data_IF_677269605354
#
_entry.id   IF_677269605354
#
_cell.length_a   1.000
_cell.length_b   1.000
_cell.length_c   1.000
_cell.angle_alpha   90.00
_cell.angle_beta   90.00
_cell.angle_gamma   90.00
#
_symmetry.space_group_name_H-M   'P 1'
#
loop_
_entity.id
_entity.type
_entity.pdbx_description
1 polymer ?
#
# COMPACT_ATOMS: atom_id res chain seq x y z
N UNK A 1 25.18 8.48 -16.79
CA UNK A 1 24.17 8.64 -17.79
C UNK A 1 23.26 7.75 -16.95
N UNK A 2 22.13 8.28 -16.01
CA UNK A 2 21.31 7.91 -15.13
C UNK A 2 20.07 8.48 -15.73
N UNK A 3 18.94 7.04 -16.32
CA UNK A 3 17.86 7.47 -16.90
C UNK A 3 16.61 6.88 -16.14
N UNK A 4 16.11 7.76 -15.21
CA UNK A 4 15.98 7.65 -14.47
C UNK A 4 14.13 6.93 -14.98
N UNK A 5 13.36 5.87 -14.71
CA UNK A 5 12.18 5.39 -15.61
C UNK A 5 11.54 5.45 -14.19
N UNK A 6 10.54 6.20 -15.18
CA UNK A 6 8.96 6.63 -14.62
C UNK A 6 8.29 5.34 -14.14
N UNK A 7 8.17 4.43 -13.51
CA UNK A 7 7.80 2.95 -12.80
C UNK A 7 7.20 3.56 -11.68
N UNK A 8 6.02 3.17 -11.17
CA UNK A 8 5.34 3.25 -10.24
C UNK A 8 5.15 1.75 -9.39
N UNK A 9 6.51 1.46 -8.40
CA UNK A 9 6.84 0.43 -7.51
C UNK A 9 6.33 0.96 -6.47
N UNK A 10 5.57 -0.16 -5.95
CA UNK A 10 5.27 -0.54 -3.98
C UNK A 10 6.31 -1.42 -3.65
N UNK A 11 6.75 -1.75 -2.93
CA UNK A 11 7.82 -2.87 -2.91
C UNK A 11 7.41 -3.56 -1.12
N UNK A 12 7.39 -4.60 -0.62
CA UNK A 12 7.75 -5.45 0.38
C UNK A 12 9.18 -5.58 0.34
N UNK A 13 9.91 -5.63 1.48
CA UNK A 13 11.42 -6.49 1.89
C UNK A 13 10.52 -7.81 2.89
N UNK A 14 11.15 -8.86 2.41
CA UNK A 14 11.05 -9.92 3.70
C UNK A 14 12.15 -10.58 4.50
N UNK A 15 12.00 -11.03 5.60
CA UNK A 15 13.32 -11.32 6.89
C UNK A 15 13.89 -12.11 6.10
N UNK A 16 14.12 -12.90 5.00
CA UNK A 16 14.63 -13.38 4.14
C UNK A 16 15.76 -12.32 3.33
N UNK A 17 15.04 -11.25 3.20
CA UNK A 17 15.70 -9.99 2.25
C UNK A 17 15.50 -10.41 0.83
N UNK A 18 14.67 -10.85 0.51
CA UNK A 18 13.65 -10.84 -0.78
C UNK A 18 12.88 -10.04 -0.82
N UNK A 19 12.75 -9.73 -1.60
CA UNK A 19 12.17 -8.26 -2.47
C UNK A 19 10.77 -8.57 -2.94
N UNK A 20 9.50 -8.15 -3.01
CA UNK A 20 8.17 -8.25 -3.44
C UNK A 20 7.93 -6.83 -4.39
N UNK A 21 7.96 -6.83 -5.76
CA UNK A 21 6.97 -5.71 -6.10
C UNK A 21 6.60 -5.70 -6.90
N UNK A 22 5.55 -4.81 -6.85
CA UNK A 22 4.01 -4.87 -7.59
C UNK A 22 4.76 -3.85 -9.16
N UNK A 23 4.43 -3.99 -10.33
CA UNK A 23 4.98 -4.06 -11.14
C UNK A 23 3.37 -3.24 -12.39
N UNK A 24 3.29 -2.02 -12.42
CA UNK A 24 2.56 -1.78 -13.60
C UNK A 24 3.13 -0.82 -14.64
N UNK A 25 3.05 -1.84 -16.17
CA UNK A 25 3.86 -1.53 -17.26
C UNK A 25 2.98 0.01 -17.95
N UNK A 26 3.34 1.51 -18.09
CA UNK A 26 3.18 2.19 -18.97
C UNK A 26 4.30 2.63 -19.93
N UNK A 27 3.84 3.08 -20.77
CA UNK A 27 4.61 3.79 -22.46
C UNK A 27 4.65 5.22 -21.41
N UNK A 28 6.08 5.90 -21.11
CA UNK A 28 6.20 7.10 -21.33
C UNK A 28 5.29 7.90 -19.52
N UNK A 29 5.44 6.91 -18.80
CA UNK A 29 4.32 7.18 -17.61
C UNK A 29 2.99 7.52 -17.77
N UNK A 30 2.33 7.11 -18.92
CA UNK A 30 1.13 7.48 -19.70
C UNK A 30 -0.28 6.43 -19.68
N UNK A 31 0.27 5.63 -20.31
CA UNK A 31 -0.61 4.88 -20.82
C UNK A 31 0.26 3.33 -20.58
N UNK A 32 -1.16 2.49 -19.79
CA UNK A 32 -0.64 0.97 -19.34
C UNK A 32 -1.14 0.30 -20.83
N UNK A 33 0.09 -0.37 -20.87
CA UNK A 33 0.27 -1.32 -21.58
C UNK A 33 -0.20 -2.58 -21.07
N UNK A 34 -0.13 -3.29 -19.94
CA UNK A 34 -0.63 -4.41 -19.65
C UNK A 34 -1.76 -4.86 -18.01
N UNK A 35 -1.89 -5.97 -17.61
CA UNK A 35 -2.04 -5.82 -16.57
C UNK A 35 -1.16 -5.62 -15.27
N UNK A 36 0.21 -6.10 -15.81
CA UNK A 36 1.06 -5.69 -14.95
C UNK A 36 1.63 -7.30 -14.15
N UNK A 37 2.61 -7.60 -13.46
CA UNK A 37 3.00 -8.17 -12.50
C UNK A 37 3.19 -8.29 -10.69
N UNK A 38 3.70 -9.41 -10.04
CA UNK A 38 4.63 -9.51 -9.29
C UNK A 38 6.12 -9.54 -9.29
N UNK A 39 6.71 -8.81 -9.09
CA UNK A 39 8.34 -9.14 -9.73
C UNK A 39 9.06 -9.45 -7.92
N UNK A 40 9.91 -10.39 -8.21
CA UNK A 40 10.61 -11.13 -6.81
C UNK A 40 12.01 -10.76 -7.05
N UNK A 41 12.70 -10.58 -6.65
CA UNK A 41 13.87 -9.51 -6.26
C UNK A 41 14.65 -10.11 -5.38
N UNK A 42 16.07 -10.60 -5.67
CA UNK A 42 17.35 -11.50 -4.51
C UNK A 42 17.79 -10.30 -3.72
N UNK A 43 17.86 -11.01 -2.19
CA UNK A 43 18.62 -9.79 -1.56
C UNK A 43 19.99 -8.87 -2.30
N UNK A 44 20.60 -10.00 -3.56
CA UNK A 44 21.68 -9.06 -4.39
C UNK A 44 20.90 -8.32 -5.37
N UNK A 45 19.86 -7.87 -5.41
CA UNK A 45 19.01 -6.68 -6.13
C UNK A 45 19.09 -7.53 -7.65
N UNK A 46 18.77 -8.70 -7.90
CA UNK A 46 18.72 -9.11 -8.86
C UNK A 46 16.91 -9.44 -9.25
N UNK A 47 17.06 -9.88 -10.23
CA UNK A 47 15.43 -10.35 -10.99
C UNK A 47 15.42 -11.78 -10.30
N UNK A 48 14.32 -12.28 -9.66
CA UNK A 48 14.47 -14.02 -9.59
C UNK A 48 13.06 -14.30 -10.23
N UNK A 49 12.35 -13.67 -10.02
CA UNK A 49 10.84 -14.31 -11.02
C UNK A 49 9.76 -13.13 -11.01
N UNK A 50 9.14 -13.22 -12.44
CA UNK A 50 8.25 -12.28 -12.49
C UNK A 50 6.84 -13.32 -12.72
N UNK A 51 6.03 -13.11 -11.64
CA UNK A 51 4.75 -13.78 -11.25
C UNK A 51 3.50 -12.80 -11.93
N UNK A 52 2.69 -13.74 -13.17
CA UNK A 52 1.70 -13.46 -13.45
C UNK A 52 0.19 -14.13 -13.58
N UNK A 53 -0.67 -13.98 -12.88
CA UNK A 53 -1.95 -14.38 -12.81
C UNK A 53 -2.92 -13.01 -13.24
N UNK A 54 -3.68 -13.02 -14.47
CA UNK A 54 -4.66 -11.93 -14.61
C UNK A 54 -5.91 -12.01 -14.21
N UNK A 55 -6.59 -13.28 -13.06
CA UNK A 55 -7.75 -12.86 -12.37
C UNK A 55 -6.90 -12.53 -11.08
N UNK A 56 -5.74 -12.56 -10.50
CA UNK A 56 -5.56 -12.03 -9.20
C UNK A 56 -4.60 -10.64 -9.32
N UNK A 57 -3.99 -10.67 -10.42
CA UNK A 57 -2.87 -9.75 -10.63
C UNK A 57 -3.16 -8.56 -11.79
N UNK A 58 -4.44 -7.74 -11.57
CA UNK A 58 -4.37 -6.47 -12.42
C UNK A 58 -4.19 -5.17 -12.05
N UNK A 59 -2.82 -4.44 -12.04
CA UNK A 59 -1.88 -3.19 -12.01
C UNK A 59 -1.77 -3.73 -10.20
N UNK A 60 -1.33 -4.55 -9.86
CA UNK A 60 -0.93 -4.87 -8.37
C UNK A 60 0.07 -3.77 -8.11
N UNK A 61 -0.76 -2.98 -7.01
CA UNK A 61 -0.20 -1.31 -6.30
C UNK A 61 0.25 -1.44 -5.34
N UNK A 62 -0.39 -1.62 -4.27
CA UNK A 62 0.17 -1.97 -3.09
C UNK A 62 -0.03 -3.19 -2.19
N UNK A 63 0.72 -3.54 -1.10
CA UNK A 63 1.30 -4.88 -0.68
C UNK A 63 1.34 -4.52 0.82
N UNK A 64 1.33 -5.83 1.48
CA UNK A 64 1.42 -5.91 2.87
C UNK A 64 1.72 -7.55 3.23
N UNK A 65 2.44 -8.02 3.89
CA UNK A 65 2.83 -8.98 4.35
C UNK A 65 2.31 -9.70 5.35
N UNK A 66 1.31 -10.80 5.19
CA UNK A 66 1.04 -11.00 6.40
C UNK A 66 1.44 -12.17 7.20
N UNK A 67 1.98 -13.03 6.33
CA UNK A 67 2.73 -14.51 6.82
C UNK A 67 4.37 -14.51 6.23
N UNK A 68 5.36 -14.28 6.90
CA UNK A 68 6.87 -14.52 6.58
C UNK A 68 7.40 -15.16 7.23
N UNK A 69 7.64 -16.65 6.64
CA UNK A 69 7.59 -17.91 7.64
C UNK A 69 8.75 -18.28 6.44
N UNK A 70 10.12 -17.87 6.08
CA UNK A 70 10.90 -18.17 5.13
C UNK A 70 10.77 -18.27 3.82
N UNK A 71 10.54 -19.31 3.31
CA UNK A 71 10.15 -19.83 1.88
C UNK A 71 8.28 -19.54 1.33
N UNK A 72 7.47 -19.70 2.37
CA UNK A 72 6.34 -19.76 2.55
C UNK A 72 6.06 -17.97 2.90
N UNK A 73 5.00 -17.54 1.81
CA UNK A 73 4.98 -16.22 2.44
C UNK A 73 3.46 -15.50 2.20
N UNK A 74 2.82 -15.24 2.51
CA UNK A 74 1.39 -14.81 2.14
C UNK A 74 1.10 -13.57 2.73
N UNK A 75 0.85 -12.74 1.17
CA UNK A 75 0.74 -11.40 1.17
C UNK A 75 -0.64 -10.36 0.54
N UNK A 76 -1.03 -9.69 1.25
CA UNK A 76 -2.28 -9.38 0.36
C UNK A 76 -1.87 -7.89 -0.50
N UNK A 77 -2.53 -7.91 -2.20
CA UNK A 77 -2.25 -7.31 -2.79
C UNK A 77 -3.29 -6.34 -3.14
N UNK A 78 -3.42 -5.39 -3.50
CA UNK A 78 -3.91 -4.14 -3.80
C UNK A 78 -4.15 -4.22 -5.50
N UNK A 79 -5.23 -4.37 -6.69
CA UNK A 79 -4.81 -4.30 -7.93
C UNK A 79 -5.66 -3.01 -8.59
N UNK A 80 -5.59 -2.16 -8.51
CA UNK A 80 -5.93 -0.53 -9.35
C UNK A 80 -6.91 -0.81 -10.29
N UNK A 81 -6.35 -1.80 -11.57
CA UNK A 81 -7.04 -1.48 -12.90
C UNK A 81 -8.39 -2.90 -12.86
N UNK A 82 -8.79 -3.28 -11.91
CA UNK A 82 -9.97 -3.88 -11.42
C UNK A 82 -10.81 -3.62 -9.99
N UNK A 83 -9.75 -2.99 -9.25
CA UNK A 83 -10.89 -2.31 -8.14
C UNK A 83 -10.64 -3.65 -7.02
N UNK A 84 -9.64 -4.30 -7.13
CA UNK A 84 -9.78 -5.55 -5.89
C UNK A 84 -9.01 -6.05 -5.39
N UNK A 85 -8.73 -6.68 -4.11
CA UNK A 85 -7.66 -7.02 -3.52
C UNK A 85 -7.43 -8.59 -3.47
N UNK A 86 -6.10 -8.98 -3.97
CA UNK A 86 -5.72 -11.03 -3.69
C UNK A 86 -5.27 -11.33 -2.51
N UNK A 87 -5.44 -12.45 -2.20
CA UNK A 87 -4.14 -13.01 -0.75
C UNK A 87 -3.36 -13.54 -2.15
N UNK A 88 -2.22 -13.64 -1.98
CA UNK A 88 -1.38 -13.85 -2.61
C UNK A 88 -0.53 -14.93 -1.57
N UNK A 89 -0.40 -16.34 -1.78
CA UNK A 89 0.36 -17.30 -1.09
C UNK A 89 1.66 -17.53 -1.80
N UNK A 90 2.87 -17.53 -1.71
CA UNK A 90 3.83 -17.63 -2.38
C UNK A 90 4.75 -18.93 -1.86
N UNK A 91 5.63 -19.56 -2.46
CA UNK A 91 6.89 -20.34 -2.07
C UNK A 91 7.94 -20.07 -3.14
N UNK A 92 8.65 -19.09 -2.17
CA UNK A 92 10.16 -18.81 -3.00
C UNK A 92 11.04 -19.33 -2.44
N UNK A 93 12.20 -20.17 -3.25
CA UNK A 93 13.42 -20.36 -3.02
C UNK A 93 14.79 -19.97 -4.04
N UNK A 94 15.58 -20.47 -4.30
CA UNK A 94 17.15 -20.10 -4.54
C UNK A 94 16.82 -20.39 -5.98
N UNK A 95 15.90 -21.06 -6.50
CA UNK A 95 15.55 -21.57 -7.89
C UNK A 95 14.34 -20.83 -8.70
N UNK A 96 13.47 -19.79 -7.96
CA UNK A 96 12.55 -19.13 -8.29
C UNK A 96 11.59 -18.90 -7.02
N UNK A 97 10.57 -18.13 -7.31
CA UNK A 97 9.36 -17.99 -6.78
C UNK A 97 8.15 -18.33 -7.79
N UNK A 98 6.99 -18.49 -7.25
CA UNK A 98 5.89 -19.51 -7.57
C UNK A 98 4.54 -19.13 -6.70
N UNK A 99 3.37 -18.68 -7.27
CA UNK A 99 2.27 -18.63 -6.97
C UNK A 99 1.43 -19.78 -6.31
N UNK A 100 0.69 -20.31 -5.48
CA UNK A 100 0.86 -21.23 -5.12
C UNK A 100 -1.16 -21.03 -5.57
N UNK A 101 -1.56 -22.19 -5.28
CA UNK A 101 -3.03 -22.59 -5.57
C UNK A 101 -4.13 -21.93 -4.72
N UNK A 102 -3.18 -21.98 -2.96
CA UNK A 102 -4.26 -21.78 -2.11
C UNK A 102 -4.72 -20.24 -2.49
N UNK A 103 -3.74 -19.06 -3.32
CA UNK A 103 -3.77 -17.78 -3.67
C UNK A 103 -5.60 -17.37 -3.62
N UNK A 104 -6.14 -16.09 -3.37
CA UNK A 104 -7.58 -15.93 -3.65
C UNK A 104 -7.71 -14.74 -3.84
N UNK A 105 -8.56 -14.60 -5.06
CA UNK A 105 -9.25 -13.39 -4.59
C UNK A 105 -9.88 -12.65 -3.69
N UNK A 106 -9.74 -12.14 -2.57
CA UNK A 106 -10.66 -11.74 -1.18
C UNK A 106 -11.31 -11.19 -1.10
N UNK A 107 -11.65 -9.70 -2.08
CA UNK A 107 -12.26 -8.83 -1.92
C UNK A 107 -12.52 -8.30 -3.28
N UNK A 108 -13.58 -7.37 -3.52
CA UNK A 108 -13.82 -6.35 -4.58
C UNK A 108 -14.80 -5.40 -4.33
N UNK A 109 -14.81 -4.50 -5.82
CA UNK A 109 -15.93 -3.70 -5.59
C UNK A 109 -15.49 -2.31 -5.21
N UNK A 110 -13.74 -2.27 -5.19
CA UNK A 110 -13.19 -0.36 -4.64
C UNK A 110 -13.64 -0.25 -6.04
N UNK A 111 -14.10 1.70 -6.05
CA UNK A 111 -14.10 2.49 -7.47
C UNK A 111 -12.36 2.65 -7.63
N UNK A 112 -12.60 2.45 -9.15
CA UNK A 112 -11.06 2.60 -9.76
C UNK A 112 -11.02 3.15 -10.67
N UNK A 113 -10.49 3.96 -11.80
CA UNK A 113 -10.08 4.62 -13.23
C UNK A 113 -8.82 5.43 -13.28
N UNK A 114 -8.82 5.00 -14.73
CA UNK A 114 -7.35 5.95 -15.19
C UNK A 114 -7.72 6.99 -14.45
N UNK A 115 -6.34 8.18 -14.17
CA UNK A 115 -6.23 9.03 -13.82
C UNK A 115 -4.99 10.05 -14.70
N UNK A 116 -5.63 11.24 -15.26
CA UNK A 116 -4.25 12.16 -16.03
C UNK A 116 -3.16 12.50 -15.22
N UNK A 117 -3.53 12.75 -13.70
CA UNK A 117 -2.44 13.17 -12.51
C UNK A 117 -1.79 12.40 -11.73
N UNK A 118 -2.48 11.03 -11.70
CA UNK A 118 -1.71 10.22 -10.90
C UNK A 118 -2.02 8.88 -11.63
N UNK A 119 -2.19 8.89 -12.84
CA UNK A 119 -2.24 7.25 -14.15
C UNK A 119 -3.27 6.73 -13.52
N UNK A 120 -3.48 6.14 -12.15
CA UNK A 120 -4.67 5.70 -12.01
C UNK A 120 -5.01 6.06 -10.48
N UNK A 121 -6.51 5.82 -10.29
CA UNK A 121 -7.01 5.75 -8.82
C UNK A 121 -7.82 4.37 -8.85
N UNK A 122 -8.00 4.21 -7.34
CA UNK A 122 -8.14 2.63 -6.72
C UNK A 122 -7.59 2.41 -5.32
N UNK A 123 -7.76 0.84 -5.42
CA UNK A 123 -7.49 0.69 -3.71
C UNK A 123 -6.03 0.82 -3.84
N UNK A 124 -5.32 1.55 -3.30
CA UNK A 124 -3.55 2.11 -3.84
C UNK A 124 -2.79 2.10 -1.72
N UNK A 125 -3.46 2.03 -0.67
CA UNK A 125 -3.06 1.29 0.17
C UNK A 125 -3.18 0.17 0.94
N UNK A 126 -2.73 -0.54 1.37
CA UNK A 126 -2.92 -1.45 2.05
C UNK A 126 -2.42 -1.98 3.99
N UNK A 127 -3.07 -1.89 4.99
CA UNK A 127 -2.38 -1.78 6.02
C UNK A 127 -2.94 -3.28 6.76
N UNK A 128 -2.17 -4.18 7.57
CA UNK A 128 -2.56 -5.34 7.82
C UNK A 128 -2.55 -5.65 9.64
N UNK A 129 -3.21 -5.85 10.55
CA UNK A 129 -3.40 -5.58 11.67
C UNK A 129 -3.57 -7.41 11.94
N UNK A 130 -2.38 -8.13 12.35
CA UNK A 130 -2.13 -9.59 12.22
C UNK A 130 -3.11 -9.81 13.71
N UNK A 131 -2.92 -9.07 14.66
CA UNK A 131 -3.09 -9.62 15.98
C UNK A 131 -4.97 -9.96 15.95
N UNK A 132 -5.62 -8.86 14.97
CA UNK A 132 -7.32 -9.06 15.16
C UNK A 132 -7.49 -9.37 13.63
N UNK A 133 -7.01 -10.15 12.75
CA UNK A 133 -6.76 -10.73 11.31
C UNK A 133 -7.71 -9.77 10.51
N UNK A 134 -7.13 -8.10 10.57
CA UNK A 134 -7.60 -7.18 9.68
C UNK A 134 -6.85 -6.60 8.43
N UNK A 135 -6.95 -6.70 7.36
CA UNK A 135 -6.78 -5.97 6.44
C UNK A 135 -7.41 -4.66 5.99
N UNK A 136 -6.79 -3.81 5.99
CA UNK A 136 -7.54 -1.99 5.61
C UNK A 136 -6.94 -1.55 4.83
N UNK A 137 -7.86 -0.69 3.64
CA UNK A 137 -7.94 -0.72 2.47
C UNK A 137 -8.06 0.93 2.01
N UNK A 138 -6.73 1.41 1.84
CA UNK A 138 -7.38 3.28 1.49
C UNK A 138 -7.55 2.87 0.32
N UNK A 139 -8.97 3.10 -0.26
CA UNK A 139 -9.28 3.25 -1.39
C UNK A 139 -9.51 4.81 -1.98
N UNK A 140 -8.68 5.22 -2.87
CA UNK A 140 -8.42 6.54 -3.32
C UNK A 140 -9.67 7.03 -3.88
N UNK A 141 -10.32 6.29 -5.09
CA UNK A 141 -10.99 6.56 -5.78
C UNK A 141 -13.26 7.03 -5.14
N UNK A 142 -12.41 5.74 -3.72
CA UNK A 142 -13.71 6.39 -3.20
C UNK A 142 -14.21 7.31 -2.11
N UNK A 143 -12.81 7.56 -1.53
CA UNK A 143 -12.02 8.40 -0.54
C UNK A 143 -12.51 8.22 1.00
N UNK A 144 -12.12 6.89 1.08
CA UNK A 144 -12.67 5.83 1.98
C UNK A 144 -11.66 4.84 2.29
N UNK A 145 -11.38 4.42 3.78
CA UNK A 145 -10.83 3.22 4.04
C UNK A 145 -11.69 2.06 4.90
N UNK A 146 -11.77 1.15 3.94
CA UNK A 146 -12.19 -0.67 4.36
C UNK A 146 -11.55 -0.96 5.56
N UNK A 147 -12.33 -2.07 5.77
CA UNK A 147 -11.78 -3.13 7.09
C UNK A 147 -12.06 -4.64 6.18
N UNK A 148 -11.28 -5.37 6.11
CA UNK A 148 -11.98 -6.98 5.87
C UNK A 148 -11.34 -7.69 7.08
N UNK A 149 -12.04 -7.63 8.05
CA UNK A 149 -12.07 -9.00 9.24
C UNK A 149 -11.65 -10.45 8.62
N UNK A 150 -11.16 -11.10 9.29
CA UNK A 150 -11.00 -12.73 8.60
C UNK A 150 -10.19 -12.58 7.36
N UNK A 151 -9.41 -12.11 7.00
CA UNK A 151 -8.58 -11.67 5.53
C UNK A 151 -8.06 -12.52 5.30
N UNK A 152 -7.21 -13.11 6.28
CA UNK A 152 -6.06 -14.41 6.46
C UNK A 152 -7.02 -15.68 5.91
N UNK A 153 -7.94 -15.66 6.57
CA UNK A 153 -8.81 -16.79 6.49
C UNK A 153 -9.73 -16.52 5.07
N UNK A 154 -10.10 -15.50 4.20
CA UNK A 154 -10.56 -15.88 2.83
C UNK A 154 -10.30 -16.81 1.70
N UNK A 155 -11.06 -17.09 1.33
CA UNK A 155 -11.01 -18.02 0.20
C UNK A 155 -11.66 -18.11 -1.05
N UNK A 156 -12.26 -16.78 -0.89
CA UNK A 156 -13.14 -15.91 -2.23
C UNK A 156 -13.56 -14.76 -1.73
N UNK A 157 -14.26 -13.85 -2.67
CA UNK A 157 -14.58 -12.56 -2.36
C UNK A 157 -15.54 -12.26 -1.98
N UNK A 158 -15.04 -11.03 -1.06
CA UNK A 158 -16.23 -11.12 0.50
C UNK A 158 -16.54 -9.36 -0.15
N UNK A 159 -16.25 -9.41 -0.82
CA UNK A 159 -17.02 -7.35 -1.41
C UNK A 159 -15.78 -6.75 -0.90
N UNK A 160 -16.16 -5.19 -0.84
CA UNK A 160 -14.83 -4.52 -0.35
C UNK A 160 -14.74 -4.61 1.82
N UNK A 161 -15.50 -5.16 1.77
CA UNK A 161 -15.63 -4.96 3.41
C UNK A 161 -16.74 -3.92 4.17
N UNK A 162 -16.65 -3.66 5.41
CA UNK A 162 -16.92 -2.55 5.98
C UNK A 162 -15.95 -0.93 5.97
N UNK A 163 -17.06 -0.17 5.54
CA UNK A 163 -16.34 1.59 5.78
C UNK A 163 -15.96 1.93 6.90
N UNK A 164 -14.87 1.67 7.51
CA UNK A 164 -14.26 2.54 8.80
C UNK A 164 -14.27 3.93 8.90
N UNK A 165 -13.67 4.46 7.65
CA UNK A 165 -13.28 5.70 7.95
C UNK A 165 -13.32 6.39 6.54
N UNK A 166 -14.19 7.83 6.58
CA UNK A 166 -15.42 8.61 5.46
C UNK A 166 -15.05 9.62 6.02
N UNK A 167 -14.31 10.58 6.04
CA UNK A 167 -14.48 11.93 6.83
C UNK A 167 -13.98 12.94 5.68
N UNK A 168 -14.73 13.51 4.85
CA UNK A 168 -13.94 14.14 3.49
C UNK A 168 -13.55 15.60 4.06
N UNK A 169 -13.71 16.17 5.15
CA UNK A 169 -13.01 17.53 5.72
C UNK A 169 -11.50 17.13 6.04
N UNK A 170 -10.74 15.83 6.07
CA UNK A 170 -10.02 15.44 5.99
C UNK A 170 -9.47 14.40 4.96
N UNK A 171 -10.29 13.41 4.55
CA UNK A 171 -9.41 12.55 3.44
C UNK A 171 -9.77 13.19 2.08
N UNK A 172 -9.02 13.06 1.43
CA UNK A 172 -8.65 14.06 -0.06
C UNK A 172 -7.64 12.69 -0.96
N UNK A 173 -8.38 11.68 -1.11
CA UNK A 173 -7.91 10.54 -1.83
C UNK A 173 -6.97 9.89 -0.78
N UNK A 174 -6.99 8.95 0.19
CA UNK A 174 -5.84 8.19 0.52
C UNK A 174 -5.38 7.65 -0.24
N UNK A 175 -4.09 7.88 -0.10
CA UNK A 175 -3.09 7.19 -1.40
C UNK A 175 -2.26 5.91 -1.00
N UNK A 176 -1.60 5.89 0.57
CA UNK A 176 -0.76 5.09 1.18
C UNK A 176 -1.66 4.72 2.71
N UNK A 177 -1.47 3.89 3.18
CA UNK A 177 -1.67 3.68 5.02
C UNK A 177 -0.58 2.28 5.41
N UNK A 178 -0.62 2.78 6.42
CA UNK A 178 0.00 1.85 7.65
C UNK A 178 -0.53 1.79 9.30
N UNK A 179 -0.22 1.29 9.67
CA UNK A 179 -0.67 1.04 10.93
C UNK A 179 0.33 1.58 11.74
N UNK A 180 -0.11 2.59 13.05
CA UNK A 180 1.25 3.25 13.63
C UNK A 180 1.32 2.49 14.94
N UNK A 181 2.25 2.55 15.88
CA UNK A 181 2.19 1.71 16.79
C UNK A 181 1.33 1.68 17.93
N UNK A 182 0.89 2.64 18.00
CA UNK A 182 -0.33 2.64 18.72
C UNK A 182 -1.83 2.22 18.53
N UNK A 183 -1.54 1.19 17.36
CA UNK A 183 -3.34 0.60 17.02
C UNK A 183 -3.29 2.14 16.07
N UNK A 184 -3.44 2.86 15.84
CA UNK A 184 -3.77 3.64 14.73
C UNK A 184 -3.67 3.56 13.57
N UNK A 185 -4.46 3.91 12.56
CA UNK A 185 -4.25 4.00 10.96
C UNK A 185 -3.73 5.29 10.43
N UNK A 186 -2.60 5.28 9.83
CA UNK A 186 -2.31 6.58 9.46
C UNK A 186 -2.12 6.75 7.63
N UNK A 187 -2.94 7.29 6.83
CA UNK A 187 -2.95 7.59 5.54
C UNK A 187 -2.18 8.99 5.06
N UNK A 188 -1.79 8.56 4.01
CA UNK A 188 -1.05 9.87 2.89
C UNK A 188 -2.29 10.27 2.13
N UNK A 189 -3.04 11.30 1.88
CA UNK A 189 -3.34 12.09 1.20
C UNK A 189 -2.86 12.28 -0.06
N UNK A 190 -3.29 11.60 -1.20
CA UNK A 190 -2.60 12.03 -2.55
C UNK A 190 -2.82 13.22 -3.43
N UNK A 191 -3.97 13.85 -3.10
CA UNK A 191 -4.96 14.76 -3.47
C UNK A 191 -5.46 14.25 -4.73
N UNK A 192 -5.41 13.46 -5.32
CA UNK A 192 -5.69 12.89 -6.81
C UNK A 192 -7.48 12.92 -7.04
N UNK A 193 -7.88 13.15 -5.75
CA UNK A 193 -9.67 13.49 -5.75
C UNK A 193 -9.61 14.52 -4.69
N UNK A 194 -10.75 15.31 -4.87
CA UNK A 194 -10.57 16.01 -4.10
C UNK A 194 -9.90 17.63 -3.49
N UNK A 195 -8.60 17.36 -4.75
CA UNK A 195 -7.68 18.59 -4.62
C UNK A 195 -8.24 20.16 -4.65
N UNK A 196 -7.08 20.47 -3.21
CA UNK A 196 -7.86 22.25 -3.31
C UNK A 196 -6.56 22.79 -3.07
N UNK A 197 -6.20 24.01 -4.21
CA UNK A 197 -4.96 24.32 -4.05
C UNK A 197 -4.54 25.57 -2.85
N UNK A 198 -5.74 25.65 -2.19
CA UNK A 198 -5.97 26.16 -0.51
C UNK A 198 -5.39 25.24 0.04
N UNK A 199 -5.48 24.01 0.44
CA UNK A 199 -4.96 23.12 0.98
C UNK A 199 -3.59 22.46 1.38
N UNK A 200 -3.10 22.21 2.13
CA UNK A 200 -1.54 21.79 2.16
C UNK A 200 -1.95 19.99 1.96
N UNK A 201 -0.86 19.35 1.51
CA UNK A 201 -0.94 17.74 1.64
C UNK A 201 -0.41 17.50 2.64
N UNK A 202 -1.03 16.16 2.96
CA UNK A 202 -1.26 15.95 4.22
C UNK A 202 -0.95 14.47 4.95
N UNK A 203 -1.03 14.21 6.16
CA UNK A 203 -0.88 12.91 6.62
C UNK A 203 -1.87 13.01 7.42
N UNK A 204 -2.49 11.93 7.61
CA UNK A 204 -3.91 12.11 8.50
C UNK A 204 -3.75 10.79 9.78
N UNK A 205 -4.27 10.99 10.50
CA UNK A 205 -4.20 9.25 11.71
C UNK A 205 -5.10 9.83 12.29
N UNK A 206 -6.17 8.32 12.17
CA UNK A 206 -7.54 8.04 12.69
C UNK A 206 -7.90 7.05 13.50
N UNK A 207 -8.07 6.45 14.21
CA UNK A 207 -8.59 5.00 15.66
C UNK A 207 -9.05 4.18 14.28
N UNK A 208 -8.90 2.74 14.65
CA UNK A 208 -9.84 2.24 13.62
C UNK A 208 -11.00 1.66 13.72
N UNK A 209 -11.92 2.87 14.66
CA UNK A 209 -12.89 2.86 14.96
C UNK A 209 -13.74 4.32 14.37
N UNK A 210 -12.99 4.51 13.49
CA UNK A 210 -12.92 5.60 12.58
C UNK A 210 -13.02 6.96 13.21
N UNK A 211 -12.42 7.43 14.12
CA UNK A 211 -12.57 8.37 14.69
C UNK A 211 -11.12 9.01 14.75
N UNK A 212 -11.08 10.53 13.94
CA UNK A 212 -10.45 11.10 14.30
C UNK A 212 -9.12 11.69 14.96
N UNK A 213 -7.72 11.58 15.00
CA UNK A 213 -7.25 11.75 15.72
C UNK A 213 -5.61 13.39 15.84
N UNK A 214 -5.30 12.99 14.15
CA UNK A 214 -4.13 13.86 14.29
C UNK A 214 -4.13 14.58 12.93
N UNK A 215 -3.41 15.13 12.19
CA UNK A 215 -3.18 15.85 10.65
C UNK A 215 -1.79 16.24 11.09
N UNK A 216 -0.93 15.89 10.08
CA UNK A 216 0.40 16.52 9.69
C UNK A 216 0.84 17.01 8.30
N UNK A 217 0.99 18.13 7.98
CA UNK A 217 1.59 18.82 7.08
C UNK A 217 2.64 18.02 6.04
N UNK A 218 3.03 17.75 5.09
CA UNK A 218 3.96 17.18 4.11
C UNK A 218 4.65 18.42 3.44
N UNK A 219 3.25 19.01 2.65
CA UNK A 219 4.08 20.67 1.88
C UNK A 219 2.49 21.00 1.66
N UNK A 220 2.87 22.34 1.65
CA UNK A 220 2.50 23.83 1.14
C UNK A 220 1.38 23.60 0.15
N UNK A 221 2.04 22.73 -1.24
CA UNK A 221 1.40 22.13 -2.01
C UNK A 221 0.61 21.27 -1.68
N UNK A 222 -0.47 21.18 -2.68
CA UNK A 222 -1.71 19.87 -2.55
C UNK A 222 -0.85 18.75 -3.39
N UNK A 223 -1.11 17.15 -3.32
CA UNK A 223 -0.67 16.27 -3.94
C UNK A 223 0.95 16.30 -3.98
N UNK A 224 1.22 15.89 -3.03
CA UNK A 224 2.76 15.90 -2.41
C UNK A 224 2.91 14.48 -1.66
N UNK A 225 2.06 14.65 -0.56
CA UNK A 225 2.29 12.98 0.01
C UNK A 225 1.97 11.70 -0.60
N UNK A 226 2.95 10.82 -0.90
CA UNK A 226 3.16 9.51 -1.53
C UNK A 226 3.41 8.35 -0.33
N UNK A 227 3.79 8.39 0.30
CA UNK A 227 4.27 7.13 1.05
C UNK A 227 4.69 7.29 2.29
N UNK A 228 4.30 6.60 3.02
CA UNK A 228 4.82 6.52 4.45
C UNK A 228 4.93 5.12 5.23
N UNK A 229 5.76 4.98 6.37
CA UNK A 229 5.77 3.68 7.11
C UNK A 229 6.47 3.63 8.44
N UNK A 230 6.11 3.33 9.10
CA UNK A 230 6.78 2.78 10.46
C UNK A 230 7.70 1.84 10.44
N UNK A 231 8.90 2.32 11.25
CA UNK A 231 9.66 1.19 11.93
C UNK A 231 10.98 1.63 13.02
N UNK A 232 11.40 0.65 12.98
CA UNK A 232 12.60 0.42 14.16
C UNK A 232 13.98 0.93 13.72
N UNK A 233 14.63 1.81 14.16
CA UNK A 233 15.94 2.11 14.48
C UNK A 233 16.86 1.11 14.58
N UNK A 234 18.14 1.39 14.04
CA UNK A 234 19.21 0.53 14.63
C UNK A 234 19.31 0.62 16.25
N UNK A 235 18.49 1.17 16.84
CA UNK A 235 18.67 1.55 18.44
C UNK A 235 17.42 0.73 18.64
N UNK A 236 16.63 0.25 18.04
CA UNK A 236 15.31 -0.22 18.54
C UNK A 236 14.17 0.13 18.90
N UNK A 237 14.60 2.40 18.36
CA UNK A 237 13.46 3.43 18.36
C UNK A 237 12.61 3.47 17.53
N UNK A 238 11.48 3.62 17.72
CA UNK A 238 9.80 3.69 16.86
C UNK A 238 10.56 5.08 15.90
N UNK A 239 10.63 5.00 14.43
CA UNK A 239 10.41 5.50 13.68
C UNK A 239 9.33 5.83 12.62
N UNK A 240 9.58 6.84 12.49
CA UNK A 240 7.87 7.32 11.42
C UNK A 240 8.39 7.93 9.78
N UNK A 241 8.67 7.83 8.49
CA UNK A 241 8.89 7.91 7.94
C UNK A 241 7.87 8.96 6.61
N UNK A 242 7.82 9.57 6.11
CA UNK A 242 7.47 10.39 5.04
C UNK A 242 7.61 10.44 3.44
N UNK A 243 7.32 10.66 2.58
CA UNK A 243 7.51 10.82 1.49
C UNK A 243 6.70 12.00 0.71
N UNK A 244 7.48 12.89 0.54
CA UNK A 244 7.03 14.50 -0.32
C UNK A 244 7.35 13.68 -2.18
N UNK A 245 6.31 13.07 -2.63
CA UNK A 245 6.91 13.64 -4.38
C UNK A 245 7.10 14.60 -5.27
N UNK A 246 6.65 15.68 -4.34
CA UNK A 246 7.05 17.12 -5.49
C UNK A 246 8.71 17.52 -5.18
N UNK A 247 9.06 17.18 -4.09
CA UNK A 247 10.35 17.64 -3.69
C UNK A 247 11.42 16.30 -3.91
N UNK A 248 10.95 15.32 -4.30
CA UNK A 248 11.74 14.12 -4.35
C UNK A 248 12.50 13.73 -3.02
N UNK A 249 11.95 13.64 -1.51
CA UNK A 249 12.12 13.69 -0.45
C UNK A 249 12.03 12.84 0.36
N UNK A 250 12.06 12.24 1.46
CA UNK A 250 11.90 11.23 2.78
C UNK A 250 12.37 12.08 3.50
N UNK A 251 11.46 12.57 4.95
CA UNK A 251 11.69 12.69 5.84
C UNK A 251 11.72 11.94 6.75
N UNK A 252 12.70 11.63 8.23
CA UNK A 252 12.37 10.26 9.01
C UNK A 252 12.02 11.40 10.49
N UNK A 253 11.52 10.65 11.19
CA UNK A 253 11.40 11.08 12.85
C UNK A 253 11.51 9.69 13.50
N UNK A 254 12.55 10.35 14.53
CA UNK A 254 12.54 9.59 15.56
C UNK A 254 11.29 9.43 16.85
N UNK A 255 10.59 8.85 17.00
CA UNK A 255 9.54 8.95 17.98
C UNK A 255 9.82 8.64 19.28
N UNK A 256 9.18 9.84 20.21
CA UNK A 256 9.79 9.55 21.63
C UNK A 256 9.14 8.08 22.29
N UNK A 257 9.77 7.82 22.71
CA UNK A 257 9.66 6.52 23.86
C UNK A 257 8.29 6.62 24.32
N UNK A 258 7.20 5.78 24.08
CA UNK A 258 5.35 5.89 25.05
C UNK A 258 6.34 5.58 26.66
N UNK A 259 6.05 6.61 27.02
CA UNK A 259 5.98 6.87 28.55
C UNK A 259 5.57 6.03 28.96
N UNK A 260 5.59 5.00 30.05
CA UNK A 260 4.17 4.25 30.98
C UNK A 260 3.72 5.30 31.47
N UNK A 261 2.49 5.88 31.68
CA UNK A 261 1.93 6.29 33.23
C UNK A 261 1.99 5.19 34.33
#
# INVERSE_FOLDING_TARGET
>A
MSRGLGDVYKRQVLKSGYVLVGNLPTTNGAAITSTGSLLVITPQGKLLSELKDPTLLDGPWDMTVAIDNGPQVTAFVSNVLNGTVARIDLNIGANGATLLQSSHLIASGYAHRSDPAALVVGPTGLAYDMNHDVLYVASTNDNKVFAITGAAALTHDNGPGNVIYQDSNHLRGPLALALAPNGDLVTANGDAINADANHASEIIEFTPQGQFVAVMQVDPSPGSAFGLAFGLSSSGQQQFATVNDSTNTAIVWTLRPVGGN
#
